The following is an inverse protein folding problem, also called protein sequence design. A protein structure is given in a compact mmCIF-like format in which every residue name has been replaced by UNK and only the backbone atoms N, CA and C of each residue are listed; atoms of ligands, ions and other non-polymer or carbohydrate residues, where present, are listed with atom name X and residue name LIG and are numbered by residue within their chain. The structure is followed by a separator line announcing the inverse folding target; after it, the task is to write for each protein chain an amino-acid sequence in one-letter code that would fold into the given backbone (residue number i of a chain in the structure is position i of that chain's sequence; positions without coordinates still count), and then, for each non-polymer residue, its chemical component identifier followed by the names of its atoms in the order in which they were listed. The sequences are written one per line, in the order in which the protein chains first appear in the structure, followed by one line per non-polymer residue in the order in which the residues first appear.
data_IF_715250784219
#
_entry.id   IF_715250784219
#
_cell.length_a   1.000
_cell.length_b   1.000
_cell.length_c   1.000
_cell.angle_alpha   90.00
_cell.angle_beta   90.00
_cell.angle_gamma   90.00
#
_symmetry.space_group_name_H-M   'P 1'
#
loop_
_entity.id
_entity.type
_entity.pdbx_description
1 polymer ?
#
# COMPACT_ATOMS: atom_id res chain seq x y z
N UNK A 1 7.63 -0.21 -6.61
CA UNK A 1 9.05 -1.54 -6.29
C UNK A 1 9.14 -2.07 -7.48
N UNK A 2 10.09 -2.99 -7.70
CA UNK A 2 10.46 -3.82 -8.64
C UNK A 2 9.53 -4.70 -9.78
N UNK A 3 8.28 -5.11 -9.35
CA UNK A 3 7.29 -5.80 -9.76
C UNK A 3 6.82 -4.90 -11.11
N UNK A 4 6.04 -3.45 -10.25
CA UNK A 4 5.74 -2.40 -10.59
C UNK A 4 6.77 -1.65 -12.27
N UNK A 5 7.69 -1.26 -11.77
CA UNK A 5 8.94 -0.74 -12.65
C UNK A 5 8.84 -2.25 -13.95
N UNK A 6 9.07 -3.32 -13.65
CA UNK A 6 8.69 -4.45 -14.71
C UNK A 6 7.73 -4.56 -15.75
N UNK A 7 6.75 -4.32 -15.00
CA UNK A 7 5.00 -4.01 -15.69
C UNK A 7 4.88 -2.72 -17.18
N UNK A 8 6.15 -1.62 -16.58
CA UNK A 8 6.10 -0.56 -17.40
C UNK A 8 7.23 -0.60 -18.05
N UNK A 9 7.78 -1.81 -18.41
CA UNK A 9 9.33 -2.09 -18.94
C UNK A 9 9.45 -2.55 -20.02
N UNK A 10 9.67 -2.73 -21.34
CA UNK A 10 9.44 -4.05 -22.28
C UNK A 10 11.14 -4.32 -22.31
N UNK A 11 11.09 -5.71 -21.77
CA UNK A 11 12.77 -6.58 -21.50
C UNK A 11 13.25 -6.91 -23.06
N UNK A 12 14.39 -6.21 -23.84
CA UNK A 12 14.36 -6.99 -24.31
C UNK A 12 16.21 -7.60 -24.15
N UNK A 13 16.32 -7.90 -22.76
CA UNK A 13 17.45 -8.09 -22.48
C UNK A 13 17.51 -9.64 -21.55
N UNK A 14 16.88 -9.61 -20.41
CA UNK A 14 16.48 -10.82 -19.83
C UNK A 14 16.11 -12.13 -20.54
N UNK A 15 14.50 -11.59 -20.94
CA UNK A 15 13.87 -13.31 -21.73
C UNK A 15 13.25 -13.12 -20.39
N UNK A 16 13.40 -13.07 -19.01
CA UNK A 16 13.19 -13.96 -17.82
C UNK A 16 12.21 -12.62 -17.23
N UNK A 17 11.26 -13.04 -16.70
CA UNK A 17 11.03 -11.80 -16.09
C UNK A 17 11.33 -11.35 -14.45
N UNK A 18 11.89 -12.78 -13.97
CA UNK A 18 11.94 -13.23 -12.34
C UNK A 18 13.52 -12.42 -12.52
N UNK A 19 14.47 -12.65 -13.40
CA UNK A 19 15.45 -12.32 -13.16
C UNK A 19 15.80 -10.85 -13.35
N UNK A 20 15.00 -10.34 -14.39
CA UNK A 20 14.80 -8.93 -14.23
C UNK A 20 14.16 -8.04 -13.15
N UNK A 21 13.17 -8.72 -12.43
CA UNK A 21 12.63 -8.04 -11.32
C UNK A 21 13.49 -8.06 -10.13
N UNK A 22 14.61 -9.49 -10.19
CA UNK A 22 15.75 -9.52 -8.83
C UNK A 22 17.08 -8.25 -8.94
N UNK A 23 17.44 -8.12 -10.31
CA UNK A 23 18.18 -6.95 -11.11
C UNK A 23 17.66 -5.98 -10.62
N UNK A 24 16.30 -5.44 -10.61
CA UNK A 24 15.85 -4.38 -10.09
C UNK A 24 15.38 -4.27 -8.67
N UNK A 25 15.16 -5.20 -8.11
CA UNK A 25 15.36 -5.26 -6.60
C UNK A 25 16.21 -4.92 -6.14
N UNK A 26 17.75 -5.23 -6.79
CA UNK A 26 18.86 -4.99 -6.20
C UNK A 26 19.33 -3.57 -6.66
N UNK A 27 18.54 -2.75 -7.39
CA UNK A 27 19.22 -1.54 -7.93
C UNK A 27 18.37 -0.51 -6.99
N UNK A 28 16.68 -0.94 -6.49
CA UNK A 28 16.24 -0.47 -5.16
C UNK A 28 16.40 -0.26 -4.09
N UNK A 29 17.55 -1.03 -3.62
CA UNK A 29 17.87 -1.59 -2.76
C UNK A 29 19.01 -0.29 -2.13
N UNK A 30 19.79 -0.05 -3.54
CA UNK A 30 21.09 0.77 -3.30
C UNK A 30 20.46 2.02 -3.05
N UNK A 31 19.12 2.61 -3.62
CA UNK A 31 18.72 3.62 -3.05
C UNK A 31 17.69 3.59 -1.58
N UNK A 32 17.14 2.26 -1.30
CA UNK A 32 16.76 2.41 -0.19
C UNK A 32 17.63 2.55 0.84
N UNK A 33 19.06 2.14 0.98
CA UNK A 33 20.12 2.18 2.00
C UNK A 33 20.71 3.16 2.01
N UNK A 34 21.00 4.04 0.84
CA UNK A 34 21.55 5.06 0.89
C UNK A 34 20.45 6.53 1.18
N UNK A 35 19.26 6.65 1.38
CA UNK A 35 18.20 7.46 1.93
C UNK A 35 18.06 6.68 3.92
N UNK A 36 18.35 5.57 4.12
CA UNK A 36 18.28 5.13 5.54
C UNK A 36 19.77 5.64 6.24
N UNK A 37 20.89 5.63 5.25
CA UNK A 37 22.29 6.15 5.50
C UNK A 37 22.78 7.57 5.94
N UNK A 38 21.74 8.31 4.67
CA UNK A 38 20.96 9.81 5.14
C UNK A 38 20.24 10.06 6.17
N UNK A 39 19.61 9.16 6.94
CA UNK A 39 18.90 9.15 7.98
C UNK A 39 17.31 9.31 7.90
N UNK A 40 17.16 8.91 6.86
CA UNK A 40 15.20 8.21 6.57
C UNK A 40 15.48 7.36 7.56
N UNK A 41 14.10 7.45 8.13
CA UNK A 41 13.45 6.11 9.78
C UNK A 41 12.43 5.41 9.19
N UNK A 42 11.93 6.03 7.75
CA UNK A 42 10.39 5.78 6.91
C UNK A 42 10.65 5.42 5.88
N UNK A 43 10.72 4.03 5.18
CA UNK A 43 11.15 4.30 3.92
C UNK A 43 9.65 3.44 3.40
N UNK A 44 8.74 3.90 2.27
CA UNK A 44 8.12 3.17 1.32
C UNK A 44 8.36 2.65 -0.24
N UNK A 45 7.94 1.44 -0.52
CA UNK A 45 8.09 1.30 -1.86
C UNK A 45 7.00 0.69 -2.45
N UNK A 46 6.34 1.39 -3.25
CA UNK A 46 4.86 1.11 -3.93
C UNK A 46 4.78 -0.32 -5.07
N UNK A 47 4.12 -0.97 -5.00
CA UNK A 47 4.04 -1.95 -5.63
C UNK A 47 2.43 -2.31 -6.06
N UNK A 48 1.89 -1.35 -6.68
CA UNK A 48 0.39 -1.56 -6.83
C UNK A 48 0.42 -2.70 -8.25
N UNK A 49 0.98 -2.89 -8.79
CA UNK A 49 1.02 -4.07 -9.72
C UNK A 49 0.84 -5.41 -8.82
N UNK A 50 1.32 -5.61 -7.60
CA UNK A 50 0.73 -6.04 -6.57
C UNK A 50 -0.58 -7.13 -6.90
N UNK A 51 -1.34 -6.27 -6.80
CA UNK A 51 -3.01 -6.37 -6.55
C UNK A 51 -3.52 -7.06 -7.73
N UNK A 52 -2.87 -6.51 -9.43
CA UNK A 52 -3.09 -7.18 -10.46
C UNK A 52 -2.41 -7.93 -11.29
N UNK A 53 -1.46 -8.93 -10.91
CA UNK A 53 -0.33 -10.05 -10.89
C UNK A 53 0.07 -10.65 -9.83
N UNK A 54 -1.00 -11.15 -8.99
CA UNK A 54 -1.17 -11.93 -7.70
C UNK A 54 -0.24 -12.96 -8.20
N UNK A 55 -0.39 -14.09 -8.77
CA UNK A 55 0.46 -15.08 -9.49
C UNK A 55 2.16 -14.36 -9.55
N UNK A 56 2.93 -13.58 -10.29
CA UNK A 56 3.84 -12.82 -10.04
C UNK A 56 4.72 -12.57 -8.77
N UNK A 57 2.87 -11.71 -7.77
CA UNK A 57 3.75 -11.38 -6.81
C UNK A 57 3.79 -12.31 -6.04
N UNK A 58 3.17 -13.78 -5.90
CA UNK A 58 3.28 -14.99 -4.98
C UNK A 58 4.70 -15.39 -5.33
N UNK A 59 4.83 -15.42 -6.33
CA UNK A 59 5.96 -16.27 -7.26
C UNK A 59 7.27 -16.47 -6.45
N UNK A 60 7.47 -14.83 -7.04
CA UNK A 60 8.77 -13.89 -7.21
C UNK A 60 8.75 -12.13 -6.24
N UNK A 61 7.65 -11.65 -6.61
CA UNK A 61 7.47 -10.50 -6.19
C UNK A 61 7.94 -10.40 -5.14
N UNK A 62 7.26 -10.60 -4.02
CA UNK A 62 7.33 -10.44 -2.41
C UNK A 62 9.00 -10.53 -2.17
N UNK A 63 9.59 -11.61 -2.42
CA UNK A 63 10.95 -11.88 -2.21
C UNK A 63 11.77 -11.05 -3.25
N UNK A 64 11.49 -10.00 -4.13
CA UNK A 64 12.28 -9.11 -4.46
C UNK A 64 11.99 -7.68 -4.00
N UNK A 65 10.52 -7.77 -3.19
CA UNK A 65 10.42 -6.43 -2.44
C UNK A 65 11.01 -6.71 -0.94
N UNK A 66 11.19 -7.64 -0.39
CA UNK A 66 12.16 -7.78 0.76
C UNK A 66 13.44 -7.52 0.14
N UNK A 67 13.91 -8.14 -0.50
CA UNK A 67 15.15 -7.74 -1.24
C UNK A 67 15.91 -6.06 -1.42
N UNK A 68 14.08 -5.34 -1.54
CA UNK A 68 14.77 -4.15 -1.70
C UNK A 68 15.07 -3.11 -0.42
N UNK A 69 15.19 -3.86 0.61
CA UNK A 69 15.11 -3.49 2.16
C UNK A 69 16.64 -4.59 3.05
N UNK A 70 17.10 -5.22 2.00
CA UNK A 70 18.65 -6.38 2.48
C UNK A 70 19.25 -4.97 3.10
N UNK A 71 20.25 -5.18 4.44
CA UNK A 71 21.01 -4.91 4.58
C UNK A 71 20.53 -3.59 5.18
N UNK A 72 19.14 -3.28 5.46
CA UNK A 72 18.92 -2.00 6.06
C UNK A 72 18.60 -1.87 7.66
N UNK A 73 18.96 -1.03 7.95
CA UNK A 73 18.50 -1.31 9.53
C UNK A 73 17.50 -1.51 10.46
N UNK A 74 17.49 -2.46 11.34
CA UNK A 74 16.67 -2.81 12.29
C UNK A 74 15.08 -1.38 12.77
N UNK A 75 15.99 -0.53 12.91
CA UNK A 75 15.39 1.07 13.37
C UNK A 75 14.35 1.85 12.34
N UNK A 76 14.98 1.23 10.45
CA UNK A 76 14.05 1.72 9.81
C UNK A 76 12.64 1.44 9.39
N UNK A 77 11.44 1.63 9.47
CA UNK A 77 10.70 0.99 9.40
C UNK A 77 10.19 0.98 7.96
N UNK A 78 9.81 -0.53 7.60
CA UNK A 78 9.70 -0.63 5.91
C UNK A 78 8.19 -0.76 5.88
N UNK A 79 7.92 -0.42 4.66
CA UNK A 79 6.60 -0.02 4.42
C UNK A 79 6.50 -0.62 2.98
N UNK A 80 5.30 -1.16 2.54
CA UNK A 80 4.92 -1.64 1.15
C UNK A 80 3.29 -0.60 1.03
N UNK A 81 3.31 0.02 -0.17
CA UNK A 81 2.02 0.18 -0.23
C UNK A 81 1.43 -0.03 -1.60
N UNK A 82 -0.09 -0.69 -1.82
CA UNK A 82 -0.41 -1.63 -2.87
C UNK A 82 -1.81 -0.95 -2.94
N UNK A 83 -1.92 -0.25 -4.42
CA UNK A 83 -3.24 0.35 -4.37
C UNK A 83 -3.69 -0.76 -5.59
N UNK A 84 -4.89 -0.70 -5.74
CA UNK A 84 -5.57 -1.12 -6.52
C UNK A 84 -6.38 -0.36 -8.36
N UNK A 85 -5.46 0.39 -8.18
CA UNK A 85 -5.49 1.54 -9.66
C UNK A 85 -6.29 2.91 -9.30
N UNK A 86 -6.25 3.28 -10.39
CA UNK A 86 -7.16 5.22 -9.63
C UNK A 86 -6.96 5.15 -11.70
N UNK A 87 -8.64 5.86 -11.87
CA UNK A 87 -8.95 6.40 -13.15
C UNK A 87 -7.77 7.50 -13.34
N UNK A 88 -7.92 8.13 -14.42
CA UNK A 88 -7.50 9.28 -15.09
C UNK A 88 -7.86 10.62 -14.63
N UNK A 89 -9.42 10.74 -14.28
CA UNK A 89 -10.03 11.52 -13.99
C UNK A 89 -10.77 11.35 -12.74
N UNK A 90 -10.95 12.50 -11.70
CA UNK A 90 -12.05 12.71 -10.59
C UNK A 90 -13.04 12.01 -10.84
N UNK A 91 -14.16 11.32 -10.11
CA UNK A 91 -15.25 10.81 -10.09
C UNK A 91 -15.41 10.31 -11.26
N UNK A 92 -14.78 9.76 -11.91
CA UNK A 92 -14.59 8.48 -13.10
C UNK A 92 -14.98 7.09 -11.91
N UNK A 93 -16.13 6.57 -12.26
CA UNK A 93 -16.66 5.24 -11.50
C UNK A 93 -16.88 4.09 -12.23
N UNK A 94 -16.41 4.62 -13.88
CA UNK A 94 -16.12 3.33 -14.87
C UNK A 94 -14.53 2.63 -14.99
N UNK A 95 -14.02 3.40 -13.86
CA UNK A 95 -12.45 2.17 -13.67
C UNK A 95 -12.55 1.53 -13.16
N UNK A 96 -12.00 0.09 -13.77
CA UNK A 96 -12.19 -1.03 -12.87
C UNK A 96 -10.64 -1.42 -12.23
N UNK A 97 -11.35 -1.47 -10.80
CA UNK A 97 -10.01 -1.63 -10.15
C UNK A 97 -9.58 -3.12 -10.20
N UNK A 98 -8.38 -3.39 -9.43
CA UNK A 98 -7.75 -4.77 -9.37
C UNK A 98 -9.06 -5.67 -8.55
N UNK A 99 -9.19 -7.47 -8.39
CA UNK A 99 -9.96 -8.12 -8.21
C UNK A 99 -10.15 -8.09 -6.73
N UNK A 100 -10.87 -8.18 -6.09
CA UNK A 100 -11.83 -7.84 -4.41
C UNK A 100 -10.93 -8.19 -3.97
N UNK A 101 -10.62 -10.13 -4.13
CA UNK A 101 -10.10 -10.75 -2.77
C UNK A 101 -8.10 -10.11 -3.50
N UNK A 102 -7.64 -9.34 -4.31
CA UNK A 102 -6.53 -9.56 -4.00
C UNK A 102 -5.10 -9.30 -2.61
N UNK A 103 -6.34 -8.57 -1.74
CA UNK A 103 -5.43 -8.19 -0.64
C UNK A 103 -5.73 -9.51 0.31
N UNK A 104 -6.42 -9.96 -0.01
CA UNK A 104 -6.82 -11.72 0.71
C UNK A 104 -5.56 -12.72 0.51
N UNK A 105 -5.10 -12.63 -0.81
CA UNK A 105 -3.97 -13.61 -1.29
C UNK A 105 -2.99 -13.20 -1.00
N UNK A 106 -2.93 -11.73 -0.90
CA UNK A 106 -1.59 -11.18 -0.28
C UNK A 106 -1.02 -11.08 0.74
N UNK A 107 -1.94 -11.17 1.76
CA UNK A 107 -1.85 -10.83 3.23
C UNK A 107 -0.91 -11.91 3.65
N UNK A 108 -1.08 -13.06 3.81
CA UNK A 108 -0.21 -13.84 4.71
C UNK A 108 1.18 -13.88 4.08
N UNK A 109 1.45 -13.55 2.66
CA UNK A 109 3.16 -13.55 2.29
C UNK A 109 3.36 -12.21 2.77
N UNK A 110 2.65 -11.58 2.86
CA UNK A 110 3.57 -10.14 3.33
C UNK A 110 3.54 -10.01 4.70
N UNK A 111 2.93 -10.77 5.35
CA UNK A 111 3.06 -11.02 6.84
C UNK A 111 4.26 -11.56 7.36
N UNK A 112 4.59 -12.30 6.23
CA UNK A 112 5.73 -13.38 6.39
C UNK A 112 7.15 -12.95 6.08
N UNK A 113 6.71 -11.89 5.05
CA UNK A 113 8.22 -11.38 4.52
C UNK A 113 8.76 -10.14 5.56
N UNK A 114 9.84 -9.79 5.80
CA UNK A 114 10.60 -8.40 6.51
C UNK A 114 9.75 -7.23 6.20
N UNK A 115 8.91 -6.86 6.29
CA UNK A 115 7.72 -5.53 6.07
C UNK A 115 7.15 -5.43 7.00
N UNK A 116 7.45 -4.20 7.88
CA UNK A 116 6.63 -4.23 9.15
C UNK A 116 5.33 -3.27 8.77
N UNK A 117 5.00 -2.83 7.77
CA UNK A 117 3.80 -1.99 7.36
C UNK A 117 3.22 -2.20 5.76
N UNK A 118 2.34 -2.63 5.79
CA UNK A 118 1.48 -2.55 4.92
C UNK A 118 0.34 -1.44 4.71
N UNK A 119 0.55 -1.03 3.67
CA UNK A 119 -0.50 0.07 3.05
C UNK A 119 -1.91 -0.22 2.02
N UNK A 120 -2.98 -0.14 2.51
CA UNK A 120 -4.28 -0.43 1.30
C UNK A 120 -4.86 -0.05 1.25
N UNK A 121 -5.77 0.15 0.03
CA UNK A 121 -6.74 1.06 -0.11
C UNK A 121 -8.18 0.43 0.53
N UNK A 122 -9.40 1.16 1.32
CA UNK A 122 -10.79 0.70 1.61
C UNK A 122 -11.45 1.45 1.44
N UNK A 123 -11.48 2.82 1.34
CA UNK A 123 -12.36 3.99 0.78
C UNK A 123 -12.80 4.07 -0.45
N UNK A 124 -12.16 3.71 -1.35
CA UNK A 124 -12.54 3.37 -3.11
C UNK A 124 -13.15 1.76 -2.84
N UNK A 125 -12.53 0.97 -2.51
CA UNK A 125 -13.33 -0.31 -2.74
C UNK A 125 -13.35 -0.97 -1.46
N UNK A 126 -14.47 -0.85 -0.37
CA UNK A 126 -14.56 -1.51 0.81
C UNK A 126 -13.77 -2.94 0.42
N UNK A 127 -13.17 -3.37 1.70
CA UNK A 127 -12.83 -4.97 1.36
C UNK A 127 -13.44 -6.03 2.95
N UNK A 128 -13.47 -6.72 2.97
CA UNK A 128 -14.07 -7.28 3.85
C UNK A 128 -12.63 -7.95 5.07
N UNK A 129 -12.84 -6.64 5.91
CA UNK A 129 -12.02 -5.85 6.77
C UNK A 129 -11.62 -7.82 7.96
N UNK A 130 -13.00 -8.15 8.19
CA UNK A 130 -13.20 -9.25 9.00
C UNK A 130 -12.69 -10.39 8.77
N UNK A 131 -12.60 -10.61 7.82
CA UNK A 131 -11.81 -11.74 6.65
C UNK A 131 -10.30 -11.44 6.52
N UNK A 132 -10.04 -10.45 6.32
CA UNK A 132 -8.40 -9.65 5.87
C UNK A 132 -7.60 -9.32 7.29
N UNK A 133 -8.31 -8.93 7.87
CA UNK A 133 -7.50 -7.98 8.99
C UNK A 133 -6.90 -8.64 9.93
N UNK A 134 -7.17 -10.32 10.27
CA UNK A 134 -6.79 -11.32 10.99
C UNK A 134 -5.42 -11.66 10.26
N UNK A 135 -5.16 -12.06 9.13
CA UNK A 135 -4.40 -12.29 8.29
C UNK A 135 -3.11 -11.80 8.70
N UNK A 136 -3.01 -10.33 8.83
CA UNK A 136 -1.76 -9.85 9.76
C UNK A 136 -1.29 -9.82 10.97
N UNK A 137 -0.34 -10.76 11.20
CA UNK A 137 -0.36 -10.84 12.82
C UNK A 137 0.46 -9.88 13.33
N UNK A 138 1.96 -9.85 12.71
CA UNK A 138 2.93 -9.11 12.90
C UNK A 138 2.81 -7.92 12.19
N UNK A 139 2.44 -7.36 10.88
CA UNK A 139 2.22 -6.17 10.47
C UNK A 139 1.09 -5.02 10.86
N UNK A 140 1.97 -4.01 10.65
CA UNK A 140 1.00 -2.86 10.94
C UNK A 140 0.14 -2.38 9.63
N UNK A 141 -1.09 -2.62 9.73
CA UNK A 141 -2.04 -2.34 8.25
C UNK A 141 -2.43 -1.08 8.38
N UNK A 142 -1.74 -0.05 7.32
CA UNK A 142 -1.99 1.38 6.80
C UNK A 142 -3.52 1.27 6.04
N UNK A 143 -4.64 1.24 6.84
CA UNK A 143 -5.66 1.54 6.45
C UNK A 143 -6.02 2.98 5.67
N UNK A 144 -6.08 2.37 4.27
CA UNK A 144 -7.28 4.08 3.66
C UNK A 144 -8.60 3.99 3.66
N UNK A 145 -8.97 5.21 4.58
CA UNK A 145 -9.82 5.80 5.04
C UNK A 145 -11.02 6.79 4.08
N UNK A 146 -9.98 7.45 3.10
CA UNK A 146 -10.37 8.55 2.31
C UNK A 146 -9.91 8.39 0.70
N UNK A 147 -11.25 8.29 -0.11
CA UNK A 147 -10.70 8.09 -1.33
C UNK A 147 -10.19 9.28 -2.04
N UNK A 148 -9.30 8.91 -3.40
CA UNK A 148 -8.36 10.18 -3.38
C UNK A 148 -8.57 10.70 -5.00
N UNK A 149 -9.70 9.65 -5.70
CA UNK A 149 -10.25 10.00 -6.92
C UNK A 149 -11.70 10.61 -6.80
N UNK A 150 -12.10 11.43 -5.88
CA UNK A 150 -13.07 11.48 -5.46
C UNK A 150 -13.21 12.78 -5.17
N UNK A 151 -13.89 13.65 -5.65
CA UNK A 151 -14.12 15.16 -5.13
C UNK A 151 -14.78 15.19 -3.81
N UNK A 152 -16.20 14.21 -3.67
CA UNK A 152 -16.35 14.47 -2.61
C UNK A 152 -15.52 14.23 -1.68
N UNK A 153 -15.45 15.48 -0.16
CA UNK A 153 -15.30 14.82 1.06
C UNK A 153 -16.21 14.58 1.64
N UNK A 154 -15.25 13.20 2.70
CA UNK A 154 -15.94 12.14 3.22
C UNK A 154 -16.74 13.32 4.92
N UNK A 155 -17.42 12.47 5.36
CA UNK A 155 -17.92 12.86 6.66
C UNK A 155 -16.65 12.40 7.37
N UNK A 156 -16.76 13.10 9.39
CA UNK A 156 -16.49 12.62 10.27
C UNK A 156 -16.60 10.94 10.61
N UNK A 157 -17.95 10.97 10.37
CA UNK A 157 -18.28 9.80 11.09
C UNK A 157 -18.11 8.36 10.17
N UNK A 158 -18.18 8.65 8.82
CA UNK A 158 -17.55 8.34 7.69
C UNK A 158 -16.55 7.36 8.04
N UNK A 159 -15.81 8.25 8.20
CA UNK A 159 -14.23 7.54 8.62
C UNK A 159 -14.14 7.16 10.10
N UNK A 160 -14.77 7.70 10.69
CA UNK A 160 -14.43 7.22 12.14
C UNK A 160 -15.56 5.86 12.35
N UNK A 161 -16.54 5.06 11.31
CA UNK A 161 -17.05 4.14 11.49
C UNK A 161 -16.19 2.96 10.97
N UNK A 162 -15.63 3.36 9.43
CA UNK A 162 -14.40 2.54 8.85
C UNK A 162 -13.65 2.13 10.14
N UNK A 163 -12.54 3.08 10.75
CA UNK A 163 -11.62 3.01 11.77
C UNK A 163 -12.41 2.02 12.78
N UNK A 164 -13.25 2.57 13.33
CA UNK A 164 -13.87 1.56 14.45
C UNK A 164 -14.55 -0.21 13.86
N UNK A 165 -14.65 -0.09 12.60
CA UNK A 165 -15.08 -0.98 12.05
C UNK A 165 -13.55 -2.43 11.83
N UNK A 166 -12.55 -2.04 11.74
CA UNK A 166 -11.04 -1.98 11.63
C UNK A 166 -10.88 -2.55 12.91
N UNK A 167 -10.49 -1.54 14.22
CA UNK A 167 -10.70 -2.03 14.96
C UNK A 167 -11.40 -3.01 16.18
N UNK A 168 -12.38 -3.82 15.07
CA UNK A 168 -12.88 -5.39 15.80
C UNK A 168 -11.99 -6.37 15.18
N UNK A 169 -11.03 -6.39 14.28
CA UNK A 169 -10.46 -7.15 13.75
C UNK A 169 -9.06 -6.89 13.67
N UNK A 170 -8.19 -6.24 13.89
CA UNK A 170 -6.83 -5.55 14.30
C UNK A 170 -6.52 -4.95 15.89
N UNK A 171 -5.79 -5.22 16.83
CA UNK A 171 -5.14 -4.19 17.63
C UNK A 171 -4.92 -2.96 17.25
N UNK A 172 -5.29 -2.06 18.24
CA UNK A 172 -5.27 -0.65 18.03
C UNK A 172 -3.56 0.02 17.33
N UNK A 173 -2.95 -0.37 18.08
CA UNK A 173 -1.17 -0.39 17.86
C UNK A 173 -0.65 -0.84 16.86
N UNK A 174 -1.43 -1.76 15.72
CA UNK A 174 -0.93 -1.90 14.52
C UNK A 174 -2.02 -1.66 13.39
N UNK A 175 -2.62 -0.39 13.93
CA UNK A 175 -3.85 0.13 12.94
C UNK A 175 -3.55 1.43 12.61
N UNK A 176 -2.76 2.27 11.14
CA UNK A 176 -2.77 3.55 11.09
C UNK A 176 -4.00 3.70 10.22
N UNK A 177 -4.41 5.12 10.27
CA UNK A 177 -5.25 6.05 9.51
C UNK A 177 -4.68 6.80 8.36
N UNK A 178 -4.98 6.13 6.92
CA UNK A 178 -4.44 7.43 6.06
C UNK A 178 -5.57 7.22 4.83
N UNK A 179 -5.18 8.18 3.58
CA UNK A 179 -6.03 7.72 2.41
C UNK A 179 -5.69 7.06 2.14
N UNK A 180 -6.65 6.61 0.68
CA UNK A 180 -6.10 5.53 -0.27
C UNK A 180 -5.05 5.00 -0.91
N UNK A 181 -4.47 6.44 -1.35
CA UNK A 181 -3.21 6.12 -1.82
C UNK A 181 -2.95 7.85 -1.98
N UNK A 182 -1.64 8.48 -2.53
CA UNK A 182 -1.15 9.78 -2.90
C UNK A 182 -2.32 10.74 -3.22
N UNK A 183 -2.26 11.70 -2.64
CA UNK A 183 -3.30 13.33 -3.19
C UNK A 183 -2.95 13.85 -4.37
N UNK A 184 -2.22 13.45 -4.87
CA UNK A 184 -2.03 14.09 -6.17
C UNK A 184 -3.24 14.27 -7.53
N UNK A 185 -4.30 13.41 -7.09
CA UNK A 185 -5.26 14.12 -8.01
C UNK A 185 -5.83 15.15 -7.37
N UNK A 186 -5.38 15.67 -6.11
CA UNK A 186 -6.30 16.99 -5.27
C UNK A 186 -6.64 18.09 -5.38
N UNK A 187 -7.31 19.05 -6.19
CA UNK A 187 -6.54 20.52 -5.58
C UNK A 187 -6.00 20.59 -4.10
N UNK A 188 -4.84 21.69 -3.72
CA UNK A 188 -4.46 21.16 -2.44
C UNK A 188 -5.70 21.76 -1.38
N UNK A 189 -6.78 22.78 -1.47
CA UNK A 189 -7.81 23.07 -0.38
C UNK A 189 -8.84 21.83 -0.18
N UNK A 190 -9.16 21.08 -1.57
CA UNK A 190 -9.48 19.32 -1.13
C UNK A 190 -9.21 18.67 -0.34
N UNK A 191 -7.44 18.44 -0.97
CA UNK A 191 -6.55 17.29 -0.17
C UNK A 191 -6.41 17.37 1.30
N UNK A 192 -6.17 19.37 1.64
CA UNK A 192 -6.32 19.41 3.27
C UNK A 192 -7.91 19.33 3.70
N UNK A 193 -8.81 19.52 3.31
CA UNK A 193 -10.37 19.40 3.61
C UNK A 193 -10.67 17.77 3.92
N UNK A 194 -10.11 16.91 3.09
CA UNK A 194 -10.01 15.35 3.38
C UNK A 194 -8.87 15.13 4.39
N UNK A 195 -7.85 15.58 4.83
CA UNK A 195 -7.33 15.01 5.61
C UNK A 195 -7.52 15.90 7.06
N UNK A 196 -7.83 16.94 7.17
CA UNK A 196 -8.89 17.16 8.44
C UNK A 196 -9.86 16.08 8.85
N UNK A 197 -10.47 15.69 7.68
CA UNK A 197 -11.58 14.90 7.93
C UNK A 197 -10.98 13.37 8.75
N UNK A 198 -10.32 13.08 8.43
CA UNK A 198 -9.18 12.12 8.82
C UNK A 198 -8.39 12.35 10.07
N UNK A 199 -7.47 13.15 10.51
CA UNK A 199 -7.22 13.34 11.43
C UNK A 199 -8.16 13.76 12.56
N UNK A 200 -9.42 14.09 12.34
CA UNK A 200 -10.19 13.94 13.54
C UNK A 200 -11.26 12.91 13.59
N UNK A 201 -11.41 12.23 12.73
CA UNK A 201 -11.83 11.39 13.05
C UNK A 201 -10.78 10.28 13.30
N UNK A 202 -9.96 9.71 12.86
CA UNK A 202 -8.96 9.31 13.78
C UNK A 202 -8.60 9.46 15.43
N UNK A 203 -8.75 10.62 15.64
CA UNK A 203 -8.57 11.56 17.44
C UNK A 203 -10.06 11.07 17.96
N UNK A 204 -10.61 10.42 17.61
CA UNK A 204 -12.10 9.64 17.87
C UNK A 204 -12.12 8.68 17.84
N UNK A 205 -11.83 8.03 17.64
CA UNK A 205 -11.44 6.20 18.12
C UNK A 205 -10.38 5.80 19.33
#
# INVERSE_FOLDING_TARGET
GPLTITDSTVDRHYGDRAALVADLAAAVNVEVRALADAGCTHIQVDEPVFARRIDDALSFGVDALAACFDGVPDHVVRTVHCCCGYPRHLDDDAYQKAPPEAYLDLAEAIDAAPIGRFSLEDAHRPNDLAALLPRFRDTTVILGCVAIAKSRIETVDEVRGRLTGALLHIDRERLVAAPDCGLGYLGRDLAMAKLRVLCEAAASV
#
